data_IF_128605879376
#
_entry.id   IF_128605879376
#
_cell.length_a   1.000
_cell.length_b   1.000
_cell.length_c   1.000
_cell.angle_alpha   90.00
_cell.angle_beta   90.00
_cell.angle_gamma   90.00
#
_symmetry.space_group_name_H-M   'P 1'
#
loop_
_entity.id
_entity.type
_entity.pdbx_description
1 polymer ?
#
# COMPACT_ATOMS: atom_id res chain seq x y z
N UNK A 1 -21.12 -6.72 13.28
CA UNK A 1 -19.76 -7.01 13.62
C UNK A 1 -19.89 -7.63 14.65
N UNK A 2 -18.90 -8.69 15.44
CA UNK A 2 -18.82 -9.00 16.63
C UNK A 2 -18.29 -7.53 17.15
N UNK A 3 -18.65 -7.77 18.69
CA UNK A 3 -17.63 -6.64 19.48
C UNK A 3 -16.31 -6.73 19.42
N UNK A 4 -15.90 -8.18 19.39
CA UNK A 4 -14.25 -8.43 19.30
C UNK A 4 -13.80 -7.45 18.27
N UNK A 5 -14.61 -7.66 17.09
CA UNK A 5 -13.56 -7.12 15.75
C UNK A 5 -13.66 -5.58 15.80
N UNK A 6 -14.71 -4.81 16.08
CA UNK A 6 -14.56 -3.54 16.79
C UNK A 6 -13.56 -2.99 17.79
N UNK A 7 -13.13 -3.89 18.71
CA UNK A 7 -12.14 -3.62 19.81
C UNK A 7 -11.02 -3.91 19.06
N UNK A 8 -10.80 -4.68 18.21
CA UNK A 8 -8.88 -5.22 17.42
C UNK A 8 -9.24 -3.91 16.50
N UNK A 9 -9.68 -3.50 16.18
CA UNK A 9 -9.71 -2.09 14.86
C UNK A 9 -9.41 -0.68 15.89
N UNK A 10 -9.78 -0.85 16.93
CA UNK A 10 -9.43 0.18 17.82
C UNK A 10 -7.62 0.51 18.00
N UNK A 11 -7.30 -0.58 17.79
CA UNK A 11 -6.05 -0.73 18.10
C UNK A 11 -4.95 -1.06 16.58
N UNK A 12 -5.61 -0.99 15.78
CA UNK A 12 -4.58 -0.67 14.48
C UNK A 12 -4.34 0.58 14.30
N UNK A 13 -3.15 0.77 13.42
CA UNK A 13 -2.17 -0.24 12.84
C UNK A 13 -1.71 -0.97 14.12
N UNK A 14 -1.22 -2.25 14.11
CA UNK A 14 -0.71 -3.00 15.03
C UNK A 14 0.78 -3.23 15.39
N UNK A 15 1.45 -3.08 16.50
CA UNK A 15 2.59 -3.19 16.86
C UNK A 15 3.37 -3.92 16.08
N UNK A 16 3.04 -5.09 15.33
CA UNK A 16 3.57 -5.96 14.51
C UNK A 16 2.38 -5.71 13.34
N UNK A 17 2.73 -5.30 12.51
CA UNK A 17 1.45 -5.49 11.03
C UNK A 17 2.33 -5.65 9.69
N UNK A 18 1.79 -5.57 8.71
CA UNK A 18 2.14 -5.91 7.71
C UNK A 18 1.74 -5.20 6.29
N UNK A 19 2.22 -4.67 5.39
CA UNK A 19 2.33 -3.96 4.18
C UNK A 19 0.87 -4.55 3.40
N UNK A 20 0.50 -5.78 3.15
CA UNK A 20 0.06 -6.15 2.71
C UNK A 20 -0.36 -7.12 1.05
N UNK A 21 0.51 -7.07 0.62
CA UNK A 21 0.86 -8.29 -0.82
C UNK A 21 1.46 -9.77 -0.03
N UNK A 22 1.17 -10.52 -0.36
CA UNK A 22 2.04 -12.07 -0.51
C UNK A 22 2.15 -12.44 -1.85
N UNK A 23 3.12 -13.52 -1.83
CA UNK A 23 3.92 -14.41 -2.80
C UNK A 23 2.29 -14.91 -3.37
N UNK A 24 2.47 -14.95 -4.26
CA UNK A 24 1.41 -16.22 -5.65
C UNK A 24 1.67 -17.29 -5.25
N UNK A 25 1.29 -18.20 -4.52
CA UNK A 25 1.27 -19.50 -4.93
C UNK A 25 1.01 -20.03 -6.18
N UNK A 26 2.25 -21.28 -6.83
CA UNK A 26 2.39 -22.16 -7.75
C UNK A 26 0.81 -21.79 -8.93
N UNK A 27 0.05 -22.93 -8.14
CA UNK A 27 -0.95 -23.16 -7.96
C UNK A 27 -2.47 -22.36 -8.91
N UNK A 28 -2.02 -20.60 -8.40
CA UNK A 28 -2.51 -19.59 -9.01
C UNK A 28 -2.56 -19.20 -9.92
N UNK A 29 -0.89 -19.16 -10.07
CA UNK A 29 0.28 -18.48 -11.35
C UNK A 29 -0.17 -19.73 -12.38
N UNK A 30 -0.34 -20.63 -12.13
CA UNK A 30 -0.63 -21.72 -13.09
C UNK A 30 -2.44 -21.53 -13.71
N UNK A 31 -3.14 -21.71 -12.62
CA UNK A 31 -4.74 -20.92 -13.06
C UNK A 31 -4.45 -19.33 -14.06
N UNK A 32 -3.55 -18.29 -13.42
CA UNK A 32 -3.94 -17.32 -14.54
C UNK A 32 -2.89 -17.22 -15.77
N UNK A 33 -1.98 -18.19 -15.83
CA UNK A 33 -1.58 -18.71 -16.90
C UNK A 33 -2.56 -19.31 -18.13
N UNK A 34 -3.54 -20.33 -17.42
CA UNK A 34 -4.51 -21.33 -18.28
C UNK A 34 -5.61 -20.01 -18.39
N UNK A 35 -6.10 -19.66 -17.87
CA UNK A 35 -6.91 -18.21 -18.04
C UNK A 35 -6.77 -17.19 -18.99
N UNK A 36 -5.35 -17.24 -19.02
CA UNK A 36 -4.75 -15.74 -20.42
C UNK A 36 -4.57 -16.74 -21.79
N UNK A 37 -4.34 -18.53 -21.92
CA UNK A 37 -4.97 -18.97 -22.74
C UNK A 37 -6.13 -19.46 -23.16
N UNK A 38 -7.18 -18.54 -22.20
CA UNK A 38 -8.27 -19.51 -22.70
C UNK A 38 -8.83 -20.66 -22.29
N UNK A 39 -7.77 -21.39 -21.89
CA UNK A 39 -8.29 -22.91 -20.97
C UNK A 39 -8.62 -23.21 -20.12
N UNK A 40 -9.23 -22.35 -19.67
CA UNK A 40 -10.54 -22.04 -17.83
C UNK A 40 -10.96 -20.93 -18.27
N UNK A 41 -12.42 -20.43 -17.41
CA UNK A 41 -13.02 -20.08 -17.58
C UNK A 41 -12.44 -18.77 -16.66
N UNK A 42 -13.48 -17.59 -16.35
CA UNK A 42 -13.04 -16.81 -15.56
C UNK A 42 -13.79 -17.18 -14.17
N UNK A 43 -14.97 -18.20 -13.91
CA UNK A 43 -15.55 -18.56 -12.95
C UNK A 43 -14.51 -19.70 -12.27
N UNK A 44 -13.09 -20.55 -13.32
CA UNK A 44 -12.81 -21.91 -12.88
C UNK A 44 -11.75 -20.86 -12.15
N UNK A 45 -11.06 -19.69 -12.68
CA UNK A 45 -9.92 -18.83 -11.97
C UNK A 45 -10.47 -18.44 -10.72
N UNK A 46 -11.51 -17.91 -10.77
CA UNK A 46 -12.49 -17.49 -9.27
C UNK A 46 -12.23 -17.99 -8.67
N UNK A 47 -12.29 -19.50 -8.57
CA UNK A 47 -12.59 -20.44 -7.62
C UNK A 47 -11.09 -20.51 -7.27
N UNK A 48 -10.37 -20.86 -7.92
CA UNK A 48 -9.08 -21.20 -7.79
C UNK A 48 -8.32 -20.18 -6.59
N UNK A 49 -8.69 -18.72 -6.98
CA UNK A 49 -8.27 -17.61 -5.96
C UNK A 49 -9.18 -17.36 -4.63
N UNK A 50 -10.35 -18.23 -4.66
CA UNK A 50 -11.16 -17.96 -3.68
C UNK A 50 -10.48 -18.92 -2.81
N UNK A 51 -9.94 -20.59 -3.11
CA UNK A 51 -9.74 -21.42 -2.12
C UNK A 51 -8.45 -20.81 -1.86
N UNK A 52 -7.34 -20.23 -2.40
CA UNK A 52 -6.24 -20.09 -2.24
C UNK A 52 -6.13 -18.55 -1.24
N UNK A 53 -7.09 -17.48 -1.83
CA UNK A 53 -7.20 -16.38 -0.30
C UNK A 53 -7.45 -17.21 0.73
N UNK A 54 -8.49 -17.81 1.15
CA UNK A 54 -8.70 -18.96 2.38
C UNK A 54 -7.80 -19.23 3.06
N UNK A 55 -6.65 -19.88 2.63
CA UNK A 55 -5.35 -20.54 2.79
C UNK A 55 -4.69 -19.47 3.04
N UNK A 56 -4.50 -18.47 2.54
CA UNK A 56 -3.59 -17.09 2.93
C UNK A 56 -4.18 -16.53 4.36
N UNK A 57 -5.72 -16.34 4.31
CA UNK A 57 -6.05 -15.78 5.57
C UNK A 57 -5.89 -16.07 6.93
N UNK A 58 -5.70 -18.20 6.66
CA UNK A 58 -5.88 -18.78 7.50
C UNK A 58 -3.96 -18.95 8.17
N UNK A 59 -3.59 -18.79 7.35
CA UNK A 59 -2.09 -19.04 7.34
C UNK A 59 -1.71 -17.75 8.24
N UNK A 60 -2.34 -16.23 7.77
CA UNK A 60 -2.40 -14.86 8.38
C UNK A 60 -2.49 -14.66 9.85
N UNK A 61 -3.61 -16.00 10.16
CA UNK A 61 -4.04 -15.69 11.50
C UNK A 61 -2.97 -16.64 12.57
N UNK A 62 -2.41 -17.91 11.81
CA UNK A 62 -1.70 -18.92 12.50
C UNK A 62 -0.46 -18.39 12.55
N UNK A 63 0.01 -17.55 12.57
CA UNK A 63 1.44 -16.29 12.34
C UNK A 63 0.65 -15.59 13.39
N UNK A 64 -0.40 -14.91 13.61
CA UNK A 64 -0.58 -14.16 14.78
C UNK A 64 -0.54 -13.07 14.37
N UNK A 65 -0.71 -12.80 12.84
CA UNK A 65 -1.29 -11.67 12.19
C UNK A 65 -2.96 -11.12 12.71
N UNK A 66 -2.88 -9.97 13.01
CA UNK A 66 -3.92 -9.53 13.80
C UNK A 66 -4.90 -8.48 12.93
N UNK A 67 -4.69 -8.18 12.02
CA UNK A 67 -4.76 -7.79 10.37
C UNK A 67 -4.75 -8.95 9.41
N UNK A 68 -5.56 -8.92 8.23
CA UNK A 68 -5.50 -9.94 7.04
C UNK A 68 -5.97 -9.12 5.68
N UNK A 69 -5.08 -9.74 4.96
CA UNK A 69 -5.12 -9.10 3.70
C UNK A 69 -5.35 -10.24 2.89
N UNK A 70 -6.38 -10.64 1.09
CA UNK A 70 -6.71 -10.60 0.21
C UNK A 70 -5.23 -11.28 -0.41
N UNK A 71 -3.69 -10.52 0.10
CA UNK A 71 -2.42 -10.51 -0.49
C UNK A 71 -2.24 -10.51 -1.55
N UNK A 72 -3.32 -9.39 -2.52
CA UNK A 72 -3.76 -9.46 -3.68
C UNK A 72 -3.89 -10.04 -4.55
N UNK A 73 -3.88 -11.85 -4.38
CA UNK A 73 -3.83 -12.73 -5.00
C UNK A 73 -4.82 -12.73 -6.12
N UNK A 74 -5.96 -11.20 -6.52
CA UNK A 74 -6.77 -11.03 -7.00
C UNK A 74 -6.17 -10.20 -8.32
N UNK A 75 -5.30 -9.44 -8.39
CA UNK A 75 -4.51 -8.32 -8.91
C UNK A 75 -3.85 -9.02 -9.67
N UNK A 76 -3.25 -8.57 -11.28
CA UNK A 76 -2.06 -8.63 -11.52
C UNK A 76 -0.79 -8.05 -10.74
N UNK A 77 -1.45 -6.31 -11.20
CA UNK A 77 -0.35 -5.25 -10.36
C UNK A 77 -1.09 -4.48 -9.12
N UNK A 78 -0.79 -4.11 -8.12
CA UNK A 78 -1.25 -3.52 -7.28
C UNK A 78 -2.25 -2.47 -7.25
N UNK A 79 -1.60 -1.51 -8.46
CA UNK A 79 -2.38 -0.54 -8.49
C UNK A 79 -3.31 -0.17 -9.91
N UNK A 80 -3.00 -0.68 -11.15
CA UNK A 80 -3.72 -0.70 -12.36
C UNK A 80 -4.93 -1.79 -11.96
N UNK A 81 -4.94 -2.20 -11.16
CA UNK A 81 -6.20 -3.84 -11.03
C UNK A 81 -7.48 -2.80 -10.38
N UNK A 82 -6.95 -1.44 -9.47
CA UNK A 82 -8.02 -1.11 -8.65
C UNK A 82 -8.08 0.28 -9.83
N UNK A 83 -7.16 0.76 -10.44
CA UNK A 83 -7.40 2.15 -11.27
C UNK A 83 -8.08 2.08 -12.11
N UNK A 84 -8.04 0.95 -12.95
CA UNK A 84 -8.82 0.44 -14.37
C UNK A 84 -10.86 0.32 -14.14
N UNK A 85 -10.67 0.45 -12.84
CA UNK A 85 -12.23 -0.01 -12.12
C UNK A 85 -12.98 1.48 -11.87
N UNK A 86 -12.18 2.47 -12.06
CA UNK A 86 -12.78 3.71 -11.77
C UNK A 86 -13.38 4.70 -13.30
N UNK A 87 -14.25 4.85 -13.12
CA UNK A 87 -15.00 5.40 -14.24
C UNK A 87 -14.14 6.05 -15.00
N UNK A 88 -14.25 6.41 -16.83
CA UNK A 88 -12.91 6.99 -17.23
C UNK A 88 -11.94 7.00 -17.52
N UNK A 89 -11.20 5.78 -16.76
CA UNK A 89 -9.79 5.40 -16.77
C UNK A 89 -9.60 3.53 -17.20
N UNK A 90 -8.53 3.66 -18.60
CA UNK A 90 -8.41 2.66 -19.39
C UNK A 90 -6.80 1.95 -19.28
N UNK A 91 -6.81 1.07 -18.89
CA UNK A 91 -5.62 0.09 -18.76
C UNK A 91 -4.96 0.61 -20.63
N UNK A 92 -3.89 0.58 -20.78
CA UNK A 92 -3.26 0.42 -22.39
C UNK A 92 -1.64 -0.31 -22.11
N UNK A 93 -1.20 -1.30 -23.40
CA UNK A 93 0.14 -1.72 -23.52
C UNK A 93 1.12 -0.44 -23.87
N UNK A 94 2.17 -0.01 -23.32
CA UNK A 94 2.67 0.83 -22.94
C UNK A 94 3.77 0.39 -24.05
N UNK A 95 4.76 1.33 -24.46
CA UNK A 95 5.85 1.09 -25.47
C UNK A 95 6.92 0.28 -24.60
N UNK A 96 7.17 0.47 -23.37
CA UNK A 96 8.30 -0.05 -22.39
C UNK A 96 7.39 0.01 -21.11
N UNK A 97 8.13 -1.18 -20.27
CA UNK A 97 7.03 -1.19 -18.58
C UNK A 97 8.25 -0.19 -18.08
N UNK A 98 8.06 -0.27 -16.96
CA UNK A 98 8.85 0.70 -15.64
C UNK A 98 10.23 0.09 -14.96
N UNK A 99 11.15 0.85 -14.74
CA UNK A 99 12.80 0.93 -15.03
C UNK A 99 12.86 0.52 -13.46
N UNK A 100 13.48 -0.43 -13.13
CA UNK A 100 14.05 -0.60 -11.46
C UNK A 100 15.54 -0.80 -11.43
N UNK A 101 16.18 -0.48 -10.93
CA UNK A 101 17.67 -1.33 -10.78
C UNK A 101 17.96 -2.70 -11.59
N UNK A 102 18.37 -2.87 -12.43
CA UNK A 102 18.93 -3.83 -13.17
C UNK A 102 17.59 -4.47 -13.70
N UNK A 103 15.87 -4.17 -13.80
CA UNK A 103 15.04 -4.79 -14.19
C UNK A 103 14.02 -3.79 -15.09
N UNK A 104 13.29 -4.39 -16.05
CA UNK A 104 12.19 -3.36 -16.68
C UNK A 104 10.44 -4.63 -16.46
N UNK A 105 9.44 -4.03 -15.94
CA UNK A 105 8.52 -4.38 -15.70
C UNK A 105 7.63 -4.96 -16.78
N UNK A 106 6.91 -5.19 -17.28
CA UNK A 106 5.57 -5.33 -18.31
C UNK A 106 5.50 -4.15 -18.78
N UNK A 107 5.41 -3.57 -19.90
CA UNK A 107 5.04 -2.54 -20.72
C UNK A 107 3.54 -2.64 -20.52
N UNK A 108 3.00 -1.67 -19.70
CA UNK A 108 1.38 -1.79 -19.02
C UNK A 108 1.39 0.01 -18.52
N UNK A 109 0.47 0.84 -19.14
CA UNK A 109 0.03 2.21 -18.40
C UNK A 109 -1.51 2.09 -18.11
N UNK A 110 -1.65 3.13 -18.22
CA UNK A 110 -3.17 3.92 -17.68
C UNK A 110 -3.23 4.61 -18.15
N UNK A 111 -4.35 5.09 -18.71
CA UNK A 111 -4.54 6.28 -19.28
C UNK A 111 -6.53 6.77 -18.79
N UNK A 112 -6.34 8.26 -18.95
CA UNK A 112 -7.61 8.72 -18.72
C UNK A 112 -8.21 8.90 -19.99
N UNK A 113 -9.60 8.48 -20.48
CA UNK A 113 -10.08 9.06 -21.20
C UNK A 113 -11.57 9.19 -20.97
N UNK A 114 -12.25 10.07 -20.04
CA UNK A 114 -13.17 10.06 -19.65
C UNK A 114 -13.53 10.61 -18.22
N UNK A 115 -14.38 11.18 -18.05
CA UNK A 115 -14.62 12.39 -16.34
C UNK A 115 -14.40 10.51 -15.57
N UNK A 116 -13.05 11.01 -14.69
CA UNK A 116 -12.54 10.12 -13.53
C UNK A 116 -14.41 10.35 -12.69
N UNK A 117 -14.59 8.72 -12.09
CA UNK A 117 -15.71 8.77 -11.29
C UNK A 117 -15.97 7.34 -10.43
N UNK A 118 -16.77 6.88 -10.15
CA UNK A 118 -16.98 5.87 -8.96
C UNK A 118 -18.12 5.69 -9.25
N UNK A 119 -18.84 4.79 -10.37
CA UNK A 119 -19.93 4.03 -10.16
C UNK A 119 -19.97 2.55 -9.65
N UNK A 120 -19.12 1.76 -9.40
CA UNK A 120 -19.40 0.47 -8.92
C UNK A 120 -17.75 0.01 -9.29
N UNK A 121 -17.09 -1.28 -8.30
CA UNK A 121 -15.84 -1.44 -8.26
C UNK A 121 -15.96 -2.62 -7.90
N UNK A 122 -14.83 -3.83 -8.74
CA UNK A 122 -14.97 -5.06 -8.49
C UNK A 122 -14.09 -5.24 -7.12
N UNK A 123 -13.31 -4.38 -6.74
CA UNK A 123 -12.77 -4.77 -5.24
C UNK A 123 -13.88 -4.79 -3.73
N UNK A 124 -14.59 -4.16 -4.34
CA UNK A 124 -15.98 -4.03 -2.90
C UNK A 124 -16.02 -5.71 -2.93
N UNK A 125 -17.02 -6.15 -3.81
CA UNK A 125 -16.98 -7.99 -4.25
C UNK A 125 -15.95 -8.76 -3.65
N UNK A 126 -14.48 -8.19 -3.45
CA UNK A 126 -13.44 -8.87 -3.15
C UNK A 126 -13.07 -8.88 -1.64
N UNK A 127 -13.57 -7.23 -1.36
CA UNK A 127 -13.43 -7.34 0.15
C UNK A 127 -14.75 -7.55 1.23
N UNK A 128 -15.79 -7.63 0.37
CA UNK A 128 -17.37 -8.67 1.07
C UNK A 128 -16.76 -10.19 0.82
N UNK A 129 -15.39 -10.68 -0.10
CA UNK A 129 -15.39 -12.11 0.20
C UNK A 129 -14.11 -12.12 1.59
N UNK A 130 -13.06 -11.40 1.30
CA UNK A 130 -12.18 -11.18 2.56
C UNK A 130 -12.73 -11.17 4.19
N UNK A 131 -13.82 -10.28 4.11
CA UNK A 131 -14.84 -10.25 5.38
C UNK A 131 -14.74 -11.21 6.14
N UNK A 132 -15.59 -11.72 4.66
CA UNK A 132 -16.39 -13.14 5.49
C UNK A 132 -15.33 -14.44 6.31
N UNK A 133 -14.52 -14.27 5.51
CA UNK A 133 -13.30 -15.41 5.81
C UNK A 133 -12.54 -14.71 6.97
N UNK A 134 -12.51 -13.38 6.96
CA UNK A 134 -11.22 -13.07 7.98
C UNK A 134 -11.87 -13.44 9.64
N UNK A 135 -12.86 -13.95 10.04
CA UNK A 135 -13.49 -14.28 10.96
C UNK A 135 -13.42 -12.96 12.40
N UNK A 136 -12.31 -13.46 13.09
CA UNK A 136 -12.16 -12.42 14.54
C UNK A 136 -11.31 -11.68 14.25
N UNK A 137 -10.42 -11.65 13.03
CA UNK A 137 -9.16 -11.07 12.90
C UNK A 137 -9.66 -9.59 11.88
N UNK A 138 -9.20 -8.70 12.07
CA UNK A 138 -9.56 -7.33 11.22
C UNK A 138 -9.71 -7.52 9.40
N UNK A 139 -10.23 -7.19 8.91
CA UNK A 139 -10.14 -7.51 6.90
C UNK A 139 -9.79 -5.62 6.67
N UNK A 140 -8.31 -6.18 6.61
CA UNK A 140 -7.80 -4.35 6.24
C UNK A 140 -7.47 -4.95 4.63
N UNK A 141 -7.91 -3.78 3.61
CA UNK A 141 -7.94 -3.43 2.67
C UNK A 141 -6.82 -2.22 2.04
N UNK A 142 -6.07 -3.03 1.33
CA UNK A 142 -5.31 -2.06 0.44
C UNK A 142 -5.55 -1.69 -0.80
N UNK A 143 -5.60 -0.24 -1.26
CA UNK A 143 -5.77 0.28 -2.82
C UNK A 143 -4.62 1.07 -3.26
N UNK A 144 -4.18 1.39 -4.28
CA UNK A 144 -3.37 3.14 -4.58
C UNK A 144 -3.65 3.85 -3.94
N UNK A 145 -2.93 5.08 -3.49
CA UNK A 145 -3.63 6.06 -3.23
C UNK A 145 -4.14 7.15 -4.77
N UNK A 146 -5.05 8.12 -4.45
CA UNK A 146 -5.51 8.88 -5.74
C UNK A 146 -4.06 9.61 -6.42
N UNK A 147 -3.14 9.90 -5.85
CA UNK A 147 -1.96 10.50 -6.57
C UNK A 147 -1.44 9.34 -7.86
N UNK A 148 -1.49 8.40 -7.77
CA UNK A 148 -1.24 7.13 -8.75
C UNK A 148 -1.77 7.62 -9.87
N UNK A 149 -3.21 7.96 -9.80
CA UNK A 149 -3.69 8.37 -10.90
C UNK A 149 -3.13 9.49 -11.31
N UNK A 150 -3.06 10.57 -10.30
CA UNK A 150 -2.98 11.72 -10.91
C UNK A 150 -1.49 12.02 -11.77
N UNK A 151 -0.58 11.49 -11.12
CA UNK A 151 0.87 11.46 -11.72
C UNK A 151 1.13 10.34 -12.96
N UNK A 152 0.36 9.04 -13.00
CA UNK A 152 0.97 8.20 -13.64
C UNK A 152 0.04 8.09 -14.81
N UNK A 153 -1.37 8.44 -14.76
CA UNK A 153 -2.01 8.08 -16.29
C UNK A 153 -1.61 9.27 -16.92
N UNK A 154 -1.68 8.57 -18.48
CA UNK A 154 -1.73 9.10 -19.81
C UNK A 154 -3.04 10.45 -19.29
N UNK A 155 -3.47 11.45 -19.75
CA UNK A 155 -4.36 12.40 -20.17
C UNK A 155 -4.81 12.34 -21.96
N UNK A 156 -6.03 11.78 -21.94
CA UNK A 156 -6.33 12.70 -23.30
C UNK A 156 -6.96 14.34 -23.64
N UNK A 157 -6.54 14.39 -24.64
CA UNK A 157 -6.82 15.86 -24.94
C UNK A 157 -8.29 16.48 -24.71
N UNK A 158 -8.90 17.27 -23.99
CA UNK A 158 -9.34 17.80 -23.81
C UNK A 158 -10.56 17.03 -22.91
N UNK A 159 -9.95 16.65 -21.87
CA UNK A 159 -11.66 15.50 -20.88
C UNK A 159 -11.01 16.48 -19.77
N UNK A 160 -9.74 16.71 -19.22
CA UNK A 160 -9.34 18.22 -18.30
C UNK A 160 -8.44 19.18 -18.45
N UNK A 161 -8.70 20.41 -18.08
CA UNK A 161 -8.28 21.69 -18.53
C UNK A 161 -7.21 22.04 -17.36
N UNK A 162 -7.26 21.40 -16.19
CA UNK A 162 -6.23 21.82 -15.19
C UNK A 162 -5.91 20.43 -14.72
N UNK A 163 -4.92 20.01 -13.47
CA UNK A 163 -4.57 19.17 -12.81
C UNK A 163 -5.62 19.39 -11.77
N UNK A 164 -6.71 20.39 -11.22
CA UNK A 164 -7.20 20.65 -10.47
C UNK A 164 -8.36 20.16 -10.48
N UNK A 165 -9.63 20.37 -11.65
CA UNK A 165 -10.34 19.64 -12.34
C UNK A 165 -10.21 18.43 -12.44
N UNK A 166 -9.05 17.75 -12.47
CA UNK A 166 -8.96 16.34 -12.12
C UNK A 166 -8.99 15.53 -11.10
N UNK A 167 -8.43 16.41 -9.90
CA UNK A 167 -8.28 16.15 -8.18
C UNK A 167 -9.83 15.72 -7.68
N UNK A 168 -10.41 17.22 -8.16
CA UNK A 168 -12.11 17.44 -7.92
C UNK A 168 -12.54 15.81 -8.12
N UNK A 169 -12.82 15.93 -9.64
CA UNK A 169 -13.82 14.65 -9.85
C UNK A 169 -12.94 12.99 -8.67
N UNK A 170 -11.48 12.90 -8.80
CA UNK A 170 -10.83 12.01 -8.47
C UNK A 170 -11.25 11.71 -7.16
N UNK A 171 -11.32 12.87 -6.03
CA UNK A 171 -11.50 13.02 -4.65
C UNK A 171 -13.09 12.44 -5.02
N UNK A 172 -13.83 13.32 -5.53
CA UNK A 172 -15.14 12.13 -5.58
C UNK A 172 -15.18 10.75 -5.53
N UNK A 173 -14.30 10.41 -6.43
CA UNK A 173 -14.46 8.78 -7.59
C UNK A 173 -13.96 7.92 -5.65
N UNK A 174 -12.72 8.65 -4.94
CA UNK A 174 -12.04 7.79 -3.95
C UNK A 174 -13.58 7.97 -2.51
N UNK A 175 -13.74 9.12 -2.32
CA UNK A 175 -14.98 9.29 -1.14
C UNK A 175 -16.20 8.29 -1.84
N UNK A 176 -16.58 8.08 -2.74
CA UNK A 176 -18.07 7.42 -3.16
C UNK A 176 -16.82 5.80 -3.15
N UNK A 177 -15.95 5.76 -3.50
CA UNK A 177 -15.36 3.76 -3.03
C UNK A 177 -15.51 3.81 -1.81
N UNK A 178 -14.92 4.54 -1.20
CA UNK A 178 -14.40 4.55 0.62
C UNK A 178 -15.60 4.33 1.47
N UNK A 179 -16.70 5.47 1.30
CA UNK A 179 -18.41 5.52 1.80
C UNK A 179 -18.76 3.92 1.23
N UNK A 180 -18.64 3.48 0.15
CA UNK A 180 -18.96 2.05 -0.59
C UNK A 180 -18.47 0.79 0.59
N UNK A 181 -17.14 0.65 0.57
CA UNK A 181 -16.57 0.05 1.19
C UNK A 181 -16.83 -0.09 2.73
N UNK A 182 -17.05 0.98 3.43
CA UNK A 182 -17.30 1.09 4.75
C UNK A 182 -18.53 0.67 4.66
N UNK A 183 -19.58 0.88 4.07
CA UNK A 183 -20.82 0.31 4.46
C UNK A 183 -20.79 -1.35 3.97
N UNK A 184 -19.91 -1.94 3.48
CA UNK A 184 -19.52 -3.57 3.20
C UNK A 184 -18.74 -3.87 4.38
N UNK A 185 -18.70 -2.97 5.99
CA UNK A 185 -17.74 -3.15 7.07
C UNK A 185 -16.14 -3.11 6.95
N UNK A 186 -15.90 -2.38 6.21
CA UNK A 186 -14.26 -2.19 6.14
C UNK A 186 -13.93 -0.99 7.19
N UNK A 187 -13.10 -1.60 7.97
CA UNK A 187 -12.51 0.00 8.95
C UNK A 187 -11.10 -0.06 9.19
N UNK A 188 -10.21 -0.99 8.61
CA UNK A 188 -8.93 -0.65 7.72
C UNK A 188 -8.95 -0.74 6.55
N UNK A 189 -8.68 0.44 5.99
CA UNK A 189 -8.16 0.94 4.55
C UNK A 189 -6.36 1.74 4.75
N UNK A 190 -5.48 0.74 3.50
CA UNK A 190 -4.25 1.55 3.47
C UNK A 190 -4.26 1.82 2.18
N UNK A 191 -3.77 2.98 2.04
CA UNK A 191 -3.37 4.03 0.46
C UNK A 191 -2.14 3.60 0.15
N UNK A 192 -1.64 3.00 -1.03
CA UNK A 192 -0.28 2.41 -1.27
C UNK A 192 -0.04 3.46 -2.24
N UNK A 193 1.20 3.90 -2.16
CA UNK A 193 2.03 5.56 -3.04
C UNK A 193 3.13 5.06 -3.43
N UNK A 194 3.68 5.21 -4.44
CA UNK A 194 4.73 5.29 -4.94
C UNK A 194 5.42 6.76 -5.30
N UNK A 195 4.20 7.57 -5.32
CA UNK A 195 4.73 8.92 -6.36
C UNK A 195 5.42 9.86 -5.61
N UNK A 196 5.35 9.47 -4.31
CA UNK A 196 6.13 10.38 -3.13
C UNK A 196 7.81 10.13 -3.55
N UNK A 197 8.17 9.01 -4.04
CA UNK A 197 9.50 8.62 -4.00
C UNK A 197 9.96 9.42 -4.70
N UNK A 198 9.06 10.00 -6.29
CA UNK A 198 9.56 10.93 -7.08
C UNK A 198 10.36 12.36 -6.76
N UNK A 199 9.96 12.79 -5.53
CA UNK A 199 10.20 13.96 -4.79
C UNK A 199 11.87 13.70 -3.54
N UNK A 200 11.69 12.61 -2.96
CA UNK A 200 13.28 12.17 -2.56
C UNK A 200 14.34 12.43 -3.33
N UNK A 201 14.17 12.09 -4.20
CA UNK A 201 15.81 12.38 -5.07
C UNK A 201 15.84 13.54 -6.12
N UNK A 202 16.81 14.74 -6.20
CA UNK A 202 17.01 15.54 -6.91
C UNK A 202 16.83 15.64 -9.07
N UNK A 203 17.29 14.35 -8.90
CA UNK A 203 16.91 13.43 -10.59
C UNK A 203 15.03 13.62 -10.16
N UNK A 204 14.34 13.27 -9.15
CA UNK A 204 12.75 13.56 -9.38
C UNK A 204 12.17 14.55 -9.46
N UNK A 205 12.66 15.25 -8.84
CA UNK A 205 12.57 16.83 -8.51
C UNK A 205 12.76 17.29 -9.55
N UNK A 206 14.10 17.30 -10.61
CA UNK A 206 14.14 17.89 -11.43
C UNK A 206 13.22 17.58 -12.88
N UNK A 207 12.82 16.08 -12.65
CA UNK A 207 11.62 15.55 -13.70
C UNK A 207 10.52 16.55 -13.59
N UNK A 208 10.00 16.83 -12.29
CA UNK A 208 9.06 17.67 -12.17
C UNK A 208 8.98 19.07 -12.48
N UNK A 209 10.12 20.16 -12.20
CA UNK A 209 10.44 21.24 -12.92
C UNK A 209 10.96 21.05 -14.29
N UNK A 210 11.36 19.81 -15.20
CA UNK A 210 11.53 20.17 -16.43
C UNK A 210 10.14 19.79 -17.25
N UNK A 211 8.97 19.51 -16.75
CA UNK A 211 7.50 19.57 -17.17
C UNK A 211 7.00 20.69 -16.70
N UNK A 212 7.29 22.04 -16.12
CA UNK A 212 7.10 23.06 -15.88
C UNK A 212 6.38 23.29 -14.53
N UNK A 213 6.80 22.49 -13.63
CA UNK A 213 5.49 21.95 -12.26
C UNK A 213 7.02 22.56 -11.12
N UNK A 214 6.06 23.10 -10.40
CA UNK A 214 7.39 23.35 -9.09
C UNK A 214 7.14 21.94 -7.69
N UNK A 215 8.40 21.34 -7.49
CA UNK A 215 8.42 20.27 -6.36
C UNK A 215 6.78 20.85 -5.16
N UNK A 216 7.49 21.54 -4.63
CA UNK A 216 6.44 21.50 -3.37
C UNK A 216 5.66 21.82 -3.61
N UNK A 217 5.07 22.57 -4.47
CA UNK A 217 3.45 22.88 -4.64
C UNK A 217 3.41 21.39 -5.73
N UNK A 218 3.35 20.71 -6.26
CA UNK A 218 3.03 19.04 -6.65
C UNK A 218 2.98 18.47 -5.12
N UNK A 219 3.91 18.49 -4.62
CA UNK A 219 3.50 17.77 -3.01
C UNK A 219 2.54 18.35 -2.02
N UNK A 220 2.46 19.61 -2.21
CA UNK A 220 1.09 20.42 -1.26
C UNK A 220 -0.41 19.94 -1.92
N UNK A 221 -0.12 19.46 -3.69
CA UNK A 221 -1.09 18.92 -4.14
C UNK A 221 -1.24 17.27 -4.07
N UNK A 222 -0.40 16.74 -4.24
CA UNK A 222 -0.32 15.16 -3.26
C UNK A 222 -1.06 14.97 -1.98
N UNK A 223 -0.23 15.75 -0.94
CA UNK A 223 -1.13 15.71 0.01
C UNK A 223 -2.71 16.54 0.43
N UNK A 224 -3.06 17.01 -0.50
CA UNK A 224 -4.93 17.82 -0.11
C UNK A 224 -5.24 16.46 -1.16
N UNK A 225 -5.15 16.02 -1.87
CA UNK A 225 -5.68 15.04 -2.96
C UNK A 225 -5.74 13.47 -1.91
N UNK A 226 -4.83 13.79 -1.10
CA UNK A 226 -5.44 12.53 0.04
C UNK A 226 -5.81 12.65 1.19
N UNK A 227 -6.12 14.33 1.12
CA UNK A 227 -6.32 14.59 2.59
C UNK A 227 -8.29 14.84 2.01
N UNK A 228 -8.21 15.10 1.17
CA UNK A 228 -9.82 15.24 0.65
C UNK A 228 -10.63 14.12 0.17
N UNK A 229 -9.72 13.10 -0.07
CA UNK A 229 -10.46 11.76 -0.72
C UNK A 229 -10.77 11.10 1.00
N UNK A 230 -10.41 11.52 2.00
CA UNK A 230 -10.06 10.36 2.83
C UNK A 230 -11.20 11.55 4.11
N UNK A 231 -11.63 12.63 3.68
CA UNK A 231 -12.14 14.07 4.80
C UNK A 231 -13.36 13.48 5.29
N UNK A 232 -14.35 12.81 4.66
CA UNK A 232 -15.44 12.20 4.61
C UNK A 232 -15.58 10.98 5.70
N UNK A 233 -14.29 10.40 5.84
CA UNK A 233 -14.17 9.15 6.46
C UNK A 233 -15.26 8.90 7.42
N UNK A 234 -16.10 8.16 8.40
CA UNK A 234 -16.51 7.82 9.08
C UNK A 234 -15.39 7.77 10.79
N UNK A 235 -15.73 7.89 11.88
CA UNK A 235 -14.46 7.92 13.04
C UNK A 235 -13.85 7.07 13.23
N UNK A 236 -15.11 5.89 12.82
CA UNK A 236 -14.33 4.24 13.41
C UNK A 236 -13.83 3.41 11.77
N UNK A 237 -13.37 4.24 11.17
CA UNK A 237 -12.58 3.98 9.71
C UNK A 237 -11.05 4.18 9.57
N UNK A 238 -10.40 3.46 9.95
CA UNK A 238 -8.72 3.90 10.09
C UNK A 238 -8.11 3.83 8.78
N UNK A 239 -7.52 4.74 8.58
CA UNK A 239 -6.80 5.23 7.23
C UNK A 239 -5.74 5.13 7.31
N UNK A 240 -4.52 4.27 6.83
CA UNK A 240 -3.14 4.21 6.84
C UNK A 240 -2.83 4.47 5.53
N UNK A 241 -1.34 5.02 5.45
CA UNK A 241 -0.71 5.41 3.83
C UNK A 241 0.52 4.75 4.14
N UNK A 242 0.98 3.96 2.74
CA UNK A 242 2.38 3.17 2.69
C UNK A 242 2.78 3.98 1.68
N UNK A 243 4.18 4.72 2.07
CA UNK A 243 4.60 5.34 1.32
C UNK A 243 5.59 4.21 1.14
N UNK A 244 5.97 3.94 -0.76
CA UNK A 244 6.43 2.84 -1.41
C UNK A 244 7.80 3.72 -2.20
N UNK A 245 9.30 2.87 -2.19
CA UNK A 245 10.03 3.49 -2.98
C UNK A 245 10.01 2.38 -3.98
N UNK A 246 9.82 1.86 -4.20
CA UNK A 246 9.33 0.69 -5.43
C UNK A 246 9.56 -0.52 -4.86
N UNK A 247 9.17 -1.75 -5.11
CA UNK A 247 9.69 -2.97 -5.10
C UNK A 247 8.80 -4.05 -6.28
N UNK A 248 9.59 -4.10 -6.92
CA UNK A 248 10.05 -5.13 -7.90
C UNK A 248 10.43 -6.53 -8.09
N UNK A 249 10.66 -7.56 -8.31
CA UNK A 249 11.56 -8.22 -8.06
C UNK A 249 12.82 -8.41 -7.09
N UNK A 250 12.51 -7.86 -5.92
CA UNK A 250 13.64 -8.09 -4.94
C UNK A 250 14.31 -6.41 -5.04
N UNK A 251 13.85 -5.50 -5.95
CA UNK A 251 14.78 -4.26 -6.72
C UNK A 251 13.90 -2.98 -6.13
N UNK A 252 14.34 -1.59 -6.21
CA UNK A 252 13.77 -0.97 -5.89
C UNK A 252 13.65 0.37 -7.10
N UNK A 253 13.47 1.60 -7.29
CA UNK A 253 12.81 2.57 -7.86
C UNK A 253 13.72 4.03 -7.40
N UNK A 254 13.19 4.15 -6.34
CA UNK A 254 13.98 5.66 -5.84
C UNK A 254 14.90 5.57 -4.55
N UNK A 255 15.48 5.70 -4.05
CA UNK A 255 16.28 6.56 -2.85
C UNK A 255 16.42 7.77 -2.45
N UNK A 256 16.61 8.27 -1.20
CA UNK A 256 16.35 9.55 -0.84
C UNK A 256 15.86 9.70 0.89
N UNK A 257 16.28 10.42 1.63
CA UNK A 257 15.76 10.88 2.40
C UNK A 257 14.39 11.52 3.01
N UNK A 258 13.18 10.96 3.60
CA UNK A 258 12.18 11.66 3.92
C UNK A 258 11.92 13.16 4.15
N UNK A 259 13.33 13.91 4.64
CA UNK A 259 13.60 14.94 4.97
C UNK A 259 12.98 15.99 3.89
N UNK A 260 13.44 15.77 2.38
CA UNK A 260 12.82 17.13 1.55
C UNK A 260 11.28 16.97 1.52
N UNK A 261 10.43 16.16 2.06
CA UNK A 261 8.87 16.58 2.25
C UNK A 261 8.62 16.00 3.91
N UNK A 262 9.23 16.36 4.95
CA UNK A 262 8.84 15.75 6.11
C UNK A 262 7.89 16.62 6.61
N UNK A 263 8.21 17.82 6.31
CA UNK A 263 6.36 18.79 7.11
C UNK A 263 5.57 18.46 6.27
N UNK A 264 5.41 18.11 5.30
CA UNK A 264 3.96 17.90 3.96
C UNK A 264 3.61 16.24 4.19
N UNK A 265 4.95 15.62 4.83
CA UNK A 265 4.05 13.83 5.18
C UNK A 265 3.92 13.70 6.70
N UNK A 266 4.62 14.19 7.45
CA UNK A 266 4.53 13.67 8.77
C UNK A 266 3.26 14.93 9.61
N UNK A 267 3.17 16.15 9.21
CA UNK A 267 2.65 17.23 9.72
C UNK A 267 1.48 17.76 8.65
N UNK A 268 1.23 17.34 7.46
CA UNK A 268 0.24 17.57 6.88
C UNK A 268 -0.80 16.67 6.05
N UNK A 269 -0.67 15.28 6.27
CA UNK A 269 -1.50 14.08 5.93
C UNK A 269 -2.29 13.63 7.43
N UNK A 270 -3.37 13.78 6.81
CA UNK A 270 -4.71 13.29 7.66
C UNK A 270 -4.89 12.20 7.84
N UNK A 271 -4.03 11.07 7.47
CA UNK A 271 -4.15 10.09 7.67
C UNK A 271 -3.60 9.40 9.31
N UNK A 272 -3.99 8.26 9.73
CA UNK A 272 -3.92 7.68 10.87
C UNK A 272 -3.02 6.39 11.36
N UNK A 273 -1.98 6.42 10.28
CA UNK A 273 -0.66 5.95 10.45
C UNK A 273 0.29 5.74 9.09
N UNK A 274 1.32 6.02 9.20
CA UNK A 274 2.05 5.88 7.61
C UNK A 274 3.56 4.62 7.97
N UNK A 275 2.93 4.00 7.14
CA UNK A 275 4.23 2.89 7.03
C UNK A 275 5.27 3.15 5.98
N UNK A 276 6.28 3.34 6.61
CA UNK A 276 7.62 4.01 5.70
C UNK A 276 8.67 2.95 5.94
N UNK A 277 9.25 2.89 4.39
CA UNK A 277 10.44 2.00 4.38
C UNK A 277 12.04 2.76 5.20
N UNK A 278 12.60 1.74 6.31
CA UNK A 278 13.92 2.20 6.71
C UNK A 278 14.53 1.03 6.86
N UNK A 279 14.38 -0.15 5.86
CA UNK A 279 15.26 -0.98 5.95
C UNK A 279 16.30 -1.46 5.54
N UNK A 280 16.69 -0.20 4.91
CA UNK A 280 18.45 0.38 4.60
C UNK A 280 18.97 1.34 4.72
N UNK A 281 19.82 1.57 4.55
CA UNK A 281 20.39 3.32 3.96
C UNK A 281 20.00 4.38 3.25
N UNK A 282 19.74 3.75 2.20
CA UNK A 282 19.04 4.55 0.79
C UNK A 282 17.50 5.37 1.59
N UNK A 283 17.02 4.98 2.59
CA UNK A 283 16.26 5.89 3.24
C UNK A 283 16.50 7.40 4.38
N UNK A 284 17.92 7.26 4.32
CA UNK A 284 18.06 8.07 5.57
C UNK A 284 18.29 7.26 6.89
N UNK A 285 18.34 8.77 8.02
CA UNK A 285 17.79 8.20 9.27
C UNK A 285 16.12 8.87 9.89
N UNK A 286 16.32 8.73 11.00
CA UNK A 286 14.84 8.55 11.56
C UNK A 286 14.35 10.14 11.99
N UNK A 287 15.66 11.79 11.73
CA UNK A 287 15.67 12.65 11.50
C UNK A 287 14.12 13.55 11.08
N UNK A 288 13.73 12.95 10.37
CA UNK A 288 12.69 13.47 9.39
C UNK A 288 11.22 13.45 10.50
N UNK A 289 11.26 12.29 10.95
CA UNK A 289 10.08 12.22 12.11
C UNK A 289 9.53 12.90 13.20
N UNK A 290 10.82 14.48 13.41
CA UNK A 290 10.84 14.81 14.24
C UNK A 290 9.72 15.77 14.20
N UNK A 291 8.64 16.00 12.72
CA UNK A 291 7.42 16.34 12.04
C UNK A 291 6.35 16.18 12.51
N UNK A 292 6.55 14.32 13.00
CA UNK A 292 5.20 13.86 13.59
C UNK A 292 4.94 15.10 15.04
N UNK A 293 3.78 15.59 14.67
CA UNK A 293 3.45 16.97 15.34
C UNK A 293 2.01 16.37 15.94
N UNK A 294 1.72 15.00 15.79
CA UNK A 294 -0.03 14.87 16.45
C UNK A 294 0.42 13.66 16.99
N UNK A 295 -0.27 13.33 18.31
CA UNK A 295 -0.55 12.63 19.23
C UNK A 295 -1.23 10.71 18.56
N UNK A 296 -2.09 11.12 17.94
CA UNK A 296 -2.60 10.16 17.11
C UNK A 296 -2.37 9.42 15.35
N UNK A 297 -1.07 9.87 15.54
CA UNK A 297 -0.30 9.67 14.14
C UNK A 297 0.20 8.32 14.43
N UNK A 298 0.40 7.47 13.91
CA UNK A 298 1.00 6.15 14.20
C UNK A 298 2.35 5.99 13.37
N UNK A 299 2.98 5.88 13.19
CA UNK A 299 4.38 5.42 12.89
C UNK A 299 4.91 4.04 12.36
N UNK A 300 4.65 3.48 11.44
CA UNK A 300 4.71 1.77 11.46
C UNK A 300 6.08 1.66 10.39
N UNK A 301 7.25 1.45 11.15
CA UNK A 301 8.74 1.64 10.68
C UNK A 301 8.90 0.25 9.90
N UNK A 302 8.78 0.48 8.49
CA UNK A 302 9.10 -1.07 7.97
C UNK A 302 10.59 -1.14 7.77
N UNK A 303 11.24 -1.89 9.27
CA UNK A 303 12.97 -2.16 9.64
C UNK A 303 13.05 -3.32 8.84
N UNK A 304 12.26 -4.04 8.36
CA UNK A 304 12.59 -5.88 8.00
C UNK A 304 12.26 -5.60 6.33
N UNK A 305 13.45 -5.84 5.29
CA UNK A 305 13.35 -6.55 4.37
C UNK A 305 12.19 -7.15 3.45
N UNK A 306 11.37 -6.97 2.59
CA UNK A 306 10.61 -8.16 2.10
C UNK A 306 11.43 -8.62 0.83
N UNK A 307 12.55 -8.07 0.68
CA UNK A 307 13.69 -8.47 -0.78
C UNK A 307 14.40 -9.34 -0.92
N UNK A 308 14.64 -9.79 0.85
CA UNK A 308 15.89 -11.28 0.99
C UNK A 308 15.18 -12.26 1.84
N UNK A 309 15.75 -13.15 1.92
CA UNK A 309 14.94 -14.33 3.03
C UNK A 309 15.80 -14.31 3.97
N UNK A 310 17.35 -13.94 4.30
CA UNK A 310 17.89 -13.52 5.62
C UNK A 310 16.93 -12.90 6.78
N UNK A 311 16.65 -13.20 7.79
CA UNK A 311 16.18 -12.77 9.00
C UNK A 311 17.45 -11.35 9.12
N UNK A 312 16.84 -10.21 9.93
CA UNK A 312 17.86 -9.48 10.43
C UNK A 312 18.14 -9.43 11.79
N UNK A 313 18.79 -9.32 12.48
CA UNK A 313 19.46 -9.17 13.68
C UNK A 313 18.52 -8.70 14.68
N UNK A 314 18.04 -9.42 15.53
CA UNK A 314 16.72 -8.73 16.56
C UNK A 314 16.88 -7.37 17.14
N UNK A 315 18.31 -7.50 17.86
CA UNK A 315 18.86 -6.42 18.57
C UNK A 315 19.25 -5.35 17.62
N UNK A 316 19.20 -5.59 16.64
CA UNK A 316 19.64 -4.12 15.73
C UNK A 316 18.48 -3.76 14.97
N UNK A 317 16.72 -4.30 15.31
CA UNK A 317 15.81 -3.85 14.75
C UNK A 317 15.36 -2.96 15.79
N UNK A 318 15.60 -3.68 17.47
CA UNK A 318 15.19 -2.89 18.85
C UNK A 318 16.34 -2.08 18.61
N UNK A 319 17.20 -1.55 18.41
CA UNK A 319 17.98 -1.03 18.56
C UNK A 319 17.49 0.42 17.68
N UNK A 320 17.20 0.39 16.68
CA UNK A 320 16.59 0.87 15.56
C UNK A 320 15.32 1.75 15.94
N UNK A 321 14.07 0.76 16.62
CA UNK A 321 13.13 1.45 17.07
C UNK A 321 13.39 2.50 18.13
N UNK A 322 14.34 2.03 19.55
CA UNK A 322 14.98 2.87 20.60
C UNK A 322 15.41 3.91 19.68
N UNK A 323 16.09 4.09 18.67
CA UNK A 323 16.44 5.02 17.88
C UNK A 323 15.13 6.45 17.39
N UNK A 324 14.13 5.41 16.28
CA UNK A 324 12.90 6.39 16.57
C UNK A 324 12.14 7.01 17.58
N UNK A 325 12.52 6.13 18.67
CA UNK A 325 11.44 6.80 19.89
C UNK A 325 12.39 7.84 20.41
N UNK A 326 13.33 8.56 20.03
CA UNK A 326 14.32 9.69 20.12
C UNK A 326 13.49 11.00 19.57
N UNK A 327 12.63 10.61 18.69
CA UNK A 327 11.58 11.33 17.91
C UNK A 327 9.89 11.39 17.81
N UNK A 328 9.27 9.57 17.99
CA UNK A 328 8.08 9.82 18.47
C UNK A 328 8.04 9.01 19.61
N UNK A 329 7.09 9.14 19.94
CA UNK A 329 7.04 8.04 21.29
C UNK A 329 6.69 6.94 21.02
N UNK A 330 7.16 5.76 22.00
CA UNK A 330 7.07 4.25 21.60
C UNK A 330 5.92 3.96 21.45
N UNK A 331 4.83 4.40 21.97
CA UNK A 331 3.42 4.05 22.13
C UNK A 331 2.81 4.95 20.61
N UNK A 332 3.29 5.24 19.87
CA UNK A 332 2.98 5.96 18.34
C UNK A 332 3.55 4.86 17.04
N UNK A 333 5.15 4.16 17.44
CA UNK A 333 5.35 3.39 16.72
C UNK A 333 4.98 1.96 17.13
N UNK A 334 5.09 1.37 15.41
CA UNK A 334 4.88 -0.35 14.88
C UNK A 334 5.75 -0.44 14.13
N UNK A 335 5.79 -2.01 13.94
CA UNK A 335 6.65 -2.63 13.19
C UNK A 335 6.12 -3.64 11.97
N UNK A 336 7.17 -3.17 10.81
CA UNK A 336 6.50 -4.00 9.57
C UNK A 336 7.46 -4.20 9.26
N UNK A 337 7.34 -5.19 7.63
CA UNK A 337 8.29 -5.54 6.88
C UNK A 337 8.04 -4.15 5.74
N UNK A 338 9.39 -3.62 5.40
CA UNK A 338 9.40 -2.05 4.39
C UNK A 338 8.17 -1.95 3.25
N UNK A 339 8.04 -2.80 3.06
CA UNK A 339 6.89 -3.57 1.40
C UNK A 339 6.14 -4.57 2.07
N UNK A 340 5.06 -4.51 0.90
CA UNK A 340 4.87 -6.42 0.75
C UNK A 340 5.42 -6.77 0.01
N UNK A 341 5.43 -8.49 0.19
CA UNK A 341 6.04 -9.72 -0.52
C UNK A 341 6.44 -9.64 -2.19
N UNK A 342 4.95 -9.42 -2.96
CA UNK A 342 4.64 -9.23 -3.95
C UNK A 342 3.88 -8.00 -4.57
N UNK A 343 4.10 -7.07 -4.86
CA UNK A 343 3.36 -5.97 -5.66
C UNK A 343 3.22 -6.43 -6.78
N UNK A 344 3.35 -7.30 -7.37
CA UNK A 344 2.92 -7.51 -8.91
C UNK A 344 2.72 -9.62 -8.81
N UNK A 345 2.37 -9.69 -9.87
CA UNK A 345 1.96 -11.27 -9.30
C UNK A 345 3.31 -12.05 -9.89
N UNK A 346 4.71 -11.33 -10.39
CA UNK A 346 5.64 -12.17 -10.37
C UNK A 346 6.50 -12.15 -8.78
N UNK A 347 6.23 -11.37 -8.07
CA UNK A 347 6.40 -11.57 -6.30
C UNK A 347 8.20 -11.15 -6.25
N UNK A 348 8.13 -11.05 -5.54
CA UNK A 348 10.10 -10.71 -4.50
C UNK A 348 10.67 -12.60 -4.73
N UNK A 349 11.78 -12.33 -4.91
CA UNK A 349 12.95 -13.57 -5.33
C UNK A 349 13.19 -14.10 -3.53
N UNK A 350 11.85 -13.97 -2.80
CA UNK A 350 12.31 -14.66 -1.47
C UNK A 350 11.44 -16.24 -2.20
N UNK A 351 11.56 -17.37 -1.03
CA UNK A 351 10.53 -18.42 -0.97
C UNK A 351 9.13 -18.28 -0.14
N UNK A 352 7.80 -18.93 -0.30
CA UNK A 352 7.37 -18.36 0.68
C UNK A 352 7.45 -19.30 1.88
N UNK A 353 8.20 -20.05 2.80
CA UNK A 353 8.79 -20.37 3.79
C UNK A 353 9.43 -19.04 4.67
N UNK A 354 10.44 -18.20 3.77
CA UNK A 354 10.97 -17.25 4.49
C UNK A 354 9.93 -15.80 4.17
N UNK A 355 9.15 -15.76 3.30
CA UNK A 355 8.17 -14.92 3.84
C UNK A 355 7.45 -14.99 4.87
N UNK A 356 6.66 -16.17 5.72
CA UNK A 356 6.07 -16.49 6.79
C UNK A 356 7.95 -15.73 7.78
N UNK A 357 8.56 -16.79 7.40
CA UNK A 357 9.90 -16.13 8.60
C UNK A 357 10.07 -15.07 8.50
N UNK A 358 9.86 -14.32 8.06
CA UNK A 358 9.82 -12.75 8.39
C UNK A 358 8.58 -12.11 8.96
N UNK A 359 7.30 -12.51 8.67
CA UNK A 359 5.83 -12.48 8.91
C UNK A 359 6.46 -12.46 10.95
N UNK A 360 6.34 -14.20 11.12
CA UNK A 360 7.06 -14.44 12.52
C UNK A 360 8.04 -13.51 13.49
N UNK A 361 9.13 -12.90 12.47
CA UNK A 361 10.31 -12.40 13.49
C UNK A 361 9.73 -10.78 13.55
N UNK A 362 9.01 -10.50 12.42
CA UNK A 362 8.50 -8.60 12.52
C UNK A 362 7.64 -9.10 14.15
N UNK A 363 6.40 -9.98 14.16
CA UNK A 363 5.90 -10.47 15.75
C UNK A 363 6.45 -10.44 16.79
N UNK A 364 7.70 -11.46 16.38
CA UNK A 364 8.26 -11.59 17.70
C UNK A 364 9.10 -10.39 18.31
N UNK A 365 9.64 -9.90 17.33
CA UNK A 365 10.28 -8.45 17.95
C UNK A 365 9.18 -7.40 18.36
N UNK A 366 7.79 -7.22 17.94
CA UNK A 366 7.06 -6.23 18.19
C UNK A 366 6.56 -7.21 19.76
N UNK A 367 6.50 -8.17 19.93
CA UNK A 367 6.18 -8.51 21.17
C UNK A 367 7.19 -8.50 22.30
N UNK A 368 8.12 -8.18 21.70
CA UNK A 368 9.65 -8.47 22.81
C UNK A 368 9.66 -6.87 23.15
N UNK A 369 9.35 -5.78 22.25
CA UNK A 369 9.39 -4.16 22.20
C UNK A 369 8.28 -3.75 23.11
N UNK A 370 6.88 -4.05 22.85
CA UNK A 370 5.50 -3.59 22.89
C UNK A 370 5.56 -4.57 24.09
N UNK A 371 5.36 -5.71 24.62
CA UNK A 371 4.74 -6.51 25.79
C UNK A 371 3.24 -7.07 25.11
N UNK A 372 3.23 -6.59 24.09
CA UNK A 372 1.34 -6.92 23.63
C UNK A 372 0.94 -8.17 23.18
N UNK A 373 0.77 -8.97 24.16
CA UNK A 373 0.33 -10.62 23.07
C UNK A 373 -0.92 -10.64 23.18
#
# INVERSE_FOLDING_TARGET
MSVVTEKNVKRAPFKGDHVGSFLRPERLKAARNKRAKGEITEQELRQVEDEEIVKLVEKQKESGLKAVTDGDFRRSWWHFDFLEGLDGVEGYEAESGLKFDGVETKARGIKITGKVGFTDHVMVEHFRFLKRIAGDAVAKLTIPSPNMLLFRAKREEGIYESDEALVEDLVEAYQGFIEKIYEEGCRYLQLDDTSWATFFSEEGRASIEEKGQNPEKAAELCARTVNESIANRPEDMLVTMHICRGNFRSTFMASGSYEALSETIFGGLDVDGLFLEFDDERSGGFEPLRHVNRTDLFVVLGLITSKFGELEDPERVKARIREASDYVPLEQLCLSPQCGFASTEEGNEITEDQQWEKVRHVLSIAEDVWQEG
#
